data_IF_791166351961
#
_entry.id   IF_791166351961
#
_cell.length_a   1.000
_cell.length_b   1.000
_cell.length_c   1.000
_cell.angle_alpha   90.00
_cell.angle_beta   90.00
_cell.angle_gamma   90.00
#
_symmetry.space_group_name_H-M   'P 1'
#
loop_
_entity.id
_entity.type
_entity.pdbx_description
1 polymer ?
#
# COMPACT_ATOMS: atom_id res chain seq x y z
N UNK A 1 10.63 4.15 16.44
CA UNK A 1 12.15 3.56 16.09
C UNK A 1 12.57 4.16 14.33
N UNK A 2 11.53 4.31 13.29
CA UNK A 2 11.80 4.68 12.18
C UNK A 2 12.77 6.18 11.72
N UNK A 3 12.25 7.44 13.45
CA UNK A 3 12.42 8.20 12.67
C UNK A 3 13.38 8.62 13.72
N UNK A 4 14.27 7.48 14.23
CA UNK A 4 15.69 8.03 14.65
C UNK A 4 16.57 7.25 13.97
N UNK A 5 16.13 6.72 13.28
CA UNK A 5 16.81 5.84 12.04
C UNK A 5 17.89 6.88 10.91
N UNK A 6 17.45 8.25 10.47
CA UNK A 6 17.42 9.21 10.16
C UNK A 6 18.52 9.70 9.63
N UNK A 7 19.18 9.62 10.79
CA UNK A 7 20.60 9.71 10.60
C UNK A 7 21.58 9.10 10.08
N UNK A 8 21.66 7.74 9.60
CA UNK A 8 21.99 6.81 8.76
C UNK A 8 21.72 6.77 7.64
N UNK A 9 19.98 6.80 7.51
CA UNK A 9 19.21 5.58 6.21
C UNK A 9 18.20 6.80 5.81
N UNK A 10 17.79 6.28 5.29
CA UNK A 10 16.15 7.21 4.88
C UNK A 10 15.48 6.04 4.89
N UNK A 11 14.71 6.28 5.40
CA UNK A 11 13.71 4.89 6.04
C UNK A 11 12.69 5.20 5.42
N UNK A 12 11.39 4.23 5.40
CA UNK A 12 10.24 4.32 4.91
C UNK A 12 9.72 3.04 5.15
N UNK A 13 8.57 3.41 5.31
CA UNK A 13 7.29 2.45 6.12
C UNK A 13 6.45 1.79 4.98
N UNK A 14 5.78 0.88 4.64
CA UNK A 14 4.80 0.07 4.12
C UNK A 14 4.07 -0.86 4.47
N UNK A 15 2.73 -0.50 4.88
CA UNK A 15 2.02 -1.07 5.83
C UNK A 15 1.38 -1.41 4.81
N UNK A 16 0.88 -3.21 4.22
CA UNK A 16 -0.46 -3.17 3.51
C UNK A 16 -1.24 -4.46 4.54
N UNK A 17 -3.19 -4.74 4.88
CA UNK A 17 -3.07 -5.77 5.44
C UNK A 17 -3.56 -6.77 3.91
N UNK A 18 -3.34 -8.20 4.03
CA UNK A 18 -3.58 -8.60 2.99
C UNK A 18 -4.88 -9.20 2.58
N UNK A 19 -5.58 -9.36 4.16
CA UNK A 19 -7.15 -9.51 3.39
C UNK A 19 -7.60 -8.50 4.93
N UNK A 20 -9.10 -8.66 4.83
CA UNK A 20 -10.03 -7.85 6.53
C UNK A 20 -10.40 -9.23 6.61
N UNK A 21 -11.28 -8.67 7.44
CA UNK A 21 -12.35 -9.96 8.53
C UNK A 21 -13.81 -9.22 7.92
N UNK A 22 -14.32 -10.50 8.27
CA UNK A 22 -16.13 -10.46 8.86
C UNK A 22 -16.23 -10.69 10.60
N UNK A 23 -16.59 -9.86 10.82
CA UNK A 23 -16.99 -10.01 12.49
C UNK A 23 -18.91 -10.41 12.51
N UNK A 24 -19.79 -10.81 11.47
CA UNK A 24 -20.62 -11.53 11.69
C UNK A 24 -21.80 -10.49 10.52
N UNK A 25 -20.82 -9.44 9.95
CA UNK A 25 -22.02 -8.27 9.26
C UNK A 25 -22.78 -10.19 8.32
N UNK A 26 -23.98 -9.48 8.26
CA UNK A 26 -24.75 -10.39 7.50
C UNK A 26 -24.49 -11.63 7.36
N UNK A 27 -24.49 -11.84 8.75
CA UNK A 27 -24.22 -13.39 9.23
C UNK A 27 -22.99 -14.54 9.00
N UNK A 28 -22.06 -13.39 8.22
CA UNK A 28 -20.41 -13.60 7.45
C UNK A 28 -19.58 -13.49 9.00
N UNK A 29 -18.76 -14.54 8.66
CA UNK A 29 -17.40 -14.50 9.50
C UNK A 29 -16.73 -14.87 9.08
N UNK A 30 -14.99 -14.62 9.18
CA UNK A 30 -13.95 -14.45 8.98
C UNK A 30 -13.61 -14.32 7.67
N UNK A 31 -12.70 -14.97 6.36
CA UNK A 31 -12.22 -14.30 5.68
C UNK A 31 -12.06 -15.51 4.62
N UNK A 32 -11.96 -15.27 3.10
CA UNK A 32 -11.93 -16.13 2.58
C UNK A 32 -12.95 -16.40 1.33
N UNK A 33 -13.83 -15.71 1.18
CA UNK A 33 -15.26 -15.58 0.18
C UNK A 33 -14.19 -15.44 -1.26
N UNK A 34 -15.06 -16.56 -2.06
CA UNK A 34 -14.37 -15.81 -3.51
C UNK A 34 -14.71 -14.26 -3.34
N UNK A 35 -14.17 -13.75 -3.87
CA UNK A 35 -13.90 -12.16 -4.40
C UNK A 35 -15.62 -12.06 -4.74
N UNK A 36 -15.80 -12.18 -5.64
CA UNK A 36 -17.52 -12.01 -6.18
C UNK A 36 -18.36 -12.00 -5.15
N UNK A 37 -18.13 -12.58 -3.99
CA UNK A 37 -18.91 -13.04 -3.17
C UNK A 37 -18.74 -11.88 -1.39
N UNK A 38 -17.58 -11.67 -1.44
CA UNK A 38 -17.00 -11.48 -0.59
C UNK A 38 -17.38 -9.89 -0.35
N UNK A 39 -17.84 -9.74 0.93
CA UNK A 39 -17.81 -8.23 1.67
C UNK A 39 -17.18 -7.36 1.51
N UNK A 40 -17.62 -6.48 1.57
CA UNK A 40 -16.40 -4.82 1.88
C UNK A 40 -15.09 -5.22 3.10
N UNK A 41 -15.52 -5.73 4.09
CA UNK A 41 -15.00 -5.71 5.12
C UNK A 41 -13.76 -6.96 5.52
N UNK A 42 -14.21 -7.58 4.10
CA UNK A 42 -13.16 -8.36 3.71
C UNK A 42 -12.00 -8.05 2.96
N UNK A 43 -12.18 -6.99 1.72
CA UNK A 43 -11.67 -7.41 0.63
C UNK A 43 -10.88 -5.41 0.70
N UNK A 44 -11.59 -4.43 1.31
CA UNK A 44 -10.94 -3.34 1.94
C UNK A 44 -9.73 -2.96 3.28
N UNK A 45 -9.37 -2.84 2.67
CA UNK A 45 -7.89 -2.99 3.96
C UNK A 45 -6.92 -1.69 4.00
N UNK A 46 -6.77 -1.62 5.28
CA UNK A 46 -5.61 -0.35 5.21
C UNK A 46 -4.48 -0.06 4.76
N UNK A 47 -4.24 0.62 3.95
CA UNK A 47 -2.66 0.47 3.01
C UNK A 47 -2.11 2.08 3.55
N UNK A 48 -0.64 1.89 4.08
CA UNK A 48 -0.06 3.19 5.00
C UNK A 48 1.18 3.29 3.99
N UNK A 49 1.46 4.08 3.73
CA UNK A 49 2.79 4.51 3.44
C UNK A 49 3.33 5.43 4.27
N UNK A 50 4.86 5.64 4.97
CA UNK A 50 5.12 6.77 5.33
C UNK A 50 6.79 6.94 5.10
N UNK A 51 6.80 7.80 4.76
CA UNK A 51 8.44 8.40 4.57
C UNK A 51 9.23 9.74 5.24
N UNK A 52 10.10 10.23 5.94
CA UNK A 52 10.65 11.38 6.25
C UNK A 52 10.79 12.59 5.38
N UNK A 53 10.56 12.09 4.02
CA UNK A 53 10.90 13.38 2.80
C UNK A 53 9.68 13.84 2.49
N UNK A 54 9.34 15.23 3.07
CA UNK A 54 8.22 16.02 3.01
C UNK A 54 7.46 16.30 1.32
N UNK A 55 8.30 16.31 0.48
CA UNK A 55 7.43 16.44 -0.57
C UNK A 55 7.42 14.71 -1.21
N UNK A 56 7.77 14.14 -0.61
CA UNK A 56 6.77 13.12 -0.98
C UNK A 56 5.97 12.42 -0.31
N UNK A 57 5.82 12.54 0.86
CA UNK A 57 4.69 12.60 2.04
C UNK A 57 3.91 13.51 1.50
N UNK A 58 3.94 14.79 1.11
CA UNK A 58 2.92 15.68 0.84
C UNK A 58 2.38 14.73 -0.75
N UNK A 59 3.06 14.26 -1.49
CA UNK A 59 2.67 14.31 -3.22
C UNK A 59 2.03 12.89 -2.82
N UNK A 60 2.38 11.66 -1.72
CA UNK A 60 0.93 10.36 -1.40
C UNK A 60 0.03 11.09 -0.85
N UNK A 61 0.30 12.27 -0.27
CA UNK A 61 -0.82 12.54 0.84
C UNK A 61 -2.34 13.44 0.00
N UNK A 62 -1.50 13.56 -1.31
CA UNK A 62 -2.54 14.22 -2.57
C UNK A 62 -3.17 13.08 -3.29
N UNK A 63 -2.75 11.85 -3.40
CA UNK A 63 -3.01 10.65 -4.02
C UNK A 63 -4.14 9.93 -3.17
N UNK A 64 -4.41 9.47 -2.04
CA UNK A 64 -4.64 9.21 -0.21
C UNK A 64 -6.38 8.52 -0.97
N UNK A 65 -6.89 9.88 -1.65
CA UNK A 65 -8.13 9.15 -2.03
C UNK A 65 -8.47 8.21 -3.59
N UNK A 66 -7.15 8.02 -3.81
CA UNK A 66 -7.20 7.13 -5.03
C UNK A 66 -7.32 5.50 -5.22
N UNK A 67 -8.34 4.95 -5.62
CA UNK A 67 -8.49 3.87 -5.71
C UNK A 67 -7.33 3.16 -5.86
N UNK A 68 -6.37 1.80 -4.75
CA UNK A 68 -5.41 1.11 -5.11
C UNK A 68 -5.73 -0.31 -5.04
N UNK A 69 -5.25 -1.20 -5.28
CA UNK A 69 -4.95 -2.77 -4.88
C UNK A 69 -3.63 -3.37 -4.80
N UNK A 70 -3.84 -4.28 -3.94
CA UNK A 70 -2.39 -5.02 -3.82
C UNK A 70 -2.07 -5.65 -4.83
N UNK A 71 -2.02 -5.55 -6.51
CA UNK A 71 -1.53 -5.17 -7.77
C UNK A 71 -0.39 -4.05 -7.56
N UNK A 72 -0.82 -2.68 -6.74
CA UNK A 72 0.31 -1.83 -6.36
C UNK A 72 1.39 -2.57 -5.66
N UNK A 73 1.98 -3.27 -5.13
CA UNK A 73 2.78 -3.66 -3.92
C UNK A 73 4.21 -3.73 -4.74
N UNK A 74 3.91 -4.97 -5.45
CA UNK A 74 5.28 -4.94 -6.00
C UNK A 74 5.84 -3.42 -7.07
N UNK A 75 5.31 -3.30 -7.49
CA UNK A 75 5.47 -2.02 -8.44
C UNK A 75 5.69 -0.60 -7.89
N UNK A 76 5.36 -0.66 -6.46
CA UNK A 76 5.80 0.35 -5.41
C UNK A 76 7.11 -0.18 -4.97
N UNK A 77 7.08 -1.37 -4.35
CA UNK A 77 8.30 -1.72 -3.59
C UNK A 77 9.41 -1.31 -4.60
N UNK A 78 9.50 -2.06 -6.19
CA UNK A 78 10.09 -2.23 -6.99
C UNK A 78 11.19 -0.42 -7.34
N UNK A 79 9.73 -0.14 -7.45
CA UNK A 79 10.56 1.90 -7.68
C UNK A 79 11.07 1.96 -6.25
N UNK A 80 10.61 1.86 -5.37
CA UNK A 80 11.00 2.41 -4.01
C UNK A 80 12.48 2.21 -4.17
N UNK A 81 13.05 0.99 -3.94
CA UNK A 81 13.95 0.35 -4.21
C UNK A 81 15.05 0.80 -5.00
N UNK A 82 14.50 1.18 -5.91
CA UNK A 82 15.03 1.36 -7.67
C UNK A 82 15.55 0.72 -8.28
N UNK A 83 15.20 -0.74 -8.07
CA UNK A 83 15.02 -2.08 -8.65
C UNK A 83 14.23 -2.22 -10.17
N UNK A 84 14.87 -2.61 -11.06
CA UNK A 84 14.62 -3.01 -12.47
C UNK A 84 14.30 -4.00 -12.32
N UNK A 85 12.87 -4.59 -13.18
CA UNK A 85 12.52 -5.51 -13.94
C UNK A 85 11.86 -5.30 -15.19
N UNK A 86 11.62 -6.12 -15.85
CA UNK A 86 11.02 -6.45 -17.04
C UNK A 86 9.62 -6.28 -17.03
N UNK A 87 8.83 -6.72 -16.15
CA UNK A 87 7.90 -7.19 -15.26
C UNK A 87 6.96 -5.64 -14.42
N UNK A 88 8.09 -4.60 -14.57
CA UNK A 88 7.86 -3.28 -13.62
C UNK A 88 6.78 -2.16 -14.71
N UNK A 89 5.92 -1.74 -13.81
CA UNK A 89 5.23 -0.97 -14.89
C UNK A 89 4.96 0.23 -14.26
N UNK A 90 5.30 1.55 -14.44
CA UNK A 90 5.36 2.73 -13.56
C UNK A 90 3.78 2.69 -13.73
N UNK A 91 2.95 2.70 -14.09
CA UNK A 91 1.30 3.07 -13.68
C UNK A 91 0.62 2.20 -12.60
N UNK A 92 1.23 1.27 -12.22
CA UNK A 92 1.29 0.77 -10.91
C UNK A 92 2.33 0.91 -9.89
N UNK A 93 3.28 2.22 -10.06
CA UNK A 93 4.14 2.16 -8.48
C UNK A 93 3.35 3.36 -8.21
N UNK A 94 2.89 3.55 -7.30
CA UNK A 94 2.52 4.65 -5.86
C UNK A 94 3.21 5.96 -6.22
N UNK A 95 4.76 5.40 -6.51
CA UNK A 95 5.78 6.46 -5.92
C UNK A 95 6.23 7.20 -7.30
N UNK A 96 6.00 6.71 -8.88
CA UNK A 96 6.32 7.01 -9.90
C UNK A 96 6.47 8.19 -10.01
N UNK A 97 5.58 9.07 -9.39
CA UNK A 97 5.15 10.37 -10.06
C UNK A 97 5.82 11.44 -8.98
N UNK A 98 5.94 10.89 -7.57
CA UNK A 98 6.30 11.70 -6.30
C UNK A 98 7.87 11.97 -6.49
N UNK A 99 8.34 12.86 -5.98
CA UNK A 99 10.08 13.59 -5.86
C UNK A 99 10.32 12.33 -5.17
#
# INVERSE_FOLDING_TARGET
WLQGQQAQFTPGMYYVSDHGESLGEKGLYLHGMPYAMAPREQTHVPMILWTPQTDRAACLTAKRQQPVSHDHIFHTVMGWVGARADVYKAEWDLLATCP
#
